data_IF_877169292710
#
_entry.id   IF_877169292710
#
_cell.length_a   1.000
_cell.length_b   1.000
_cell.length_c   1.000
_cell.angle_alpha   90.00
_cell.angle_beta   90.00
_cell.angle_gamma   90.00
#
_symmetry.space_group_name_H-M   'P 1'
#
loop_
_entity.id
_entity.type
_entity.pdbx_description
1 polymer ?
#
# COMPACT_ATOMS: atom_id res chain seq x y z
N UNK A 1 -13.44 23.49 4.98
CA UNK A 1 -13.78 23.69 3.61
C UNK A 1 -12.81 22.99 3.04
N UNK A 2 -11.77 22.94 2.87
CA UNK A 2 -9.95 22.48 1.93
C UNK A 2 -9.98 21.06 2.91
N UNK A 3 -10.47 21.06 3.73
CA UNK A 3 -10.43 19.58 4.63
C UNK A 3 -11.32 18.38 3.85
N UNK A 4 -12.71 18.86 4.02
CA UNK A 4 -13.66 18.15 3.50
C UNK A 4 -13.43 17.96 1.84
N UNK A 5 -13.10 18.59 1.14
CA UNK A 5 -13.06 18.68 -0.12
C UNK A 5 -11.60 17.69 -0.69
N UNK A 6 -10.45 17.68 -0.04
CA UNK A 6 -9.48 16.91 0.58
C UNK A 6 -10.38 15.23 1.03
N UNK A 7 -11.08 15.12 1.96
CA UNK A 7 -11.34 13.44 2.25
C UNK A 7 -12.57 13.42 1.19
N UNK A 8 -13.56 14.38 0.45
CA UNK A 8 -14.11 13.68 -0.81
C UNK A 8 -13.36 13.26 -1.82
N UNK A 9 -12.34 14.02 -2.28
CA UNK A 9 -11.68 13.73 -2.78
C UNK A 9 -10.48 12.13 -3.15
N UNK A 10 -10.62 12.15 -1.66
CA UNK A 10 -9.61 10.94 -1.44
C UNK A 10 -10.30 9.80 -1.30
N UNK A 11 -11.56 9.50 -0.47
CA UNK A 11 -12.73 8.84 -0.48
C UNK A 11 -13.01 8.57 -2.37
N UNK A 12 -12.73 9.15 -3.20
CA UNK A 12 -12.99 8.76 -4.44
C UNK A 12 -12.07 8.24 -5.25
N UNK A 13 -11.24 8.40 -5.02
CA UNK A 13 -9.89 8.27 -5.87
C UNK A 13 -8.65 6.55 -4.65
N UNK A 14 -8.05 7.22 -4.23
CA UNK A 14 -6.98 6.67 -3.39
C UNK A 14 -7.56 5.16 -2.37
N UNK A 15 -8.49 5.86 -1.57
CA UNK A 15 -9.23 4.51 -0.64
C UNK A 15 -9.89 3.88 -0.77
N UNK A 16 -11.22 3.61 -1.88
CA UNK A 16 -11.79 2.85 -1.68
C UNK A 16 -11.00 1.93 -3.25
N UNK A 17 -10.62 2.98 -3.93
CA UNK A 17 -10.09 2.40 -5.55
C UNK A 17 -9.25 0.91 -5.51
N UNK A 18 -7.91 1.57 -4.71
CA UNK A 18 -6.86 0.60 -3.67
C UNK A 18 -7.69 -1.27 -3.36
N UNK A 19 -8.69 -0.78 -2.65
CA UNK A 19 -9.19 -2.07 -2.34
C UNK A 19 -9.99 -3.21 -3.39
N UNK A 20 -10.58 -1.79 -4.71
CA UNK A 20 -10.60 -2.50 -5.50
C UNK A 20 -10.39 -3.32 -6.42
N UNK A 21 -8.91 -2.62 -6.58
CA UNK A 21 -7.97 -2.93 -7.37
C UNK A 21 -7.32 -4.49 -6.72
N UNK A 22 -6.90 -4.66 -6.03
CA UNK A 22 -6.63 -5.18 -4.99
C UNK A 22 -7.13 -6.78 -5.41
N UNK A 23 -8.78 -6.41 -5.53
CA UNK A 23 -9.67 -7.34 -5.38
C UNK A 23 -9.48 -8.10 -7.46
N UNK A 24 -10.10 -7.27 -7.86
CA UNK A 24 -9.71 -7.70 -9.23
C UNK A 24 -8.39 -7.98 -9.75
N UNK A 25 -7.27 -8.37 -8.76
CA UNK A 25 -6.06 -8.60 -9.35
C UNK A 25 -5.69 -9.98 -8.89
N UNK A 26 -6.98 -10.67 -8.34
CA UNK A 26 -6.48 -12.21 -7.99
C UNK A 26 -7.89 -13.00 -8.62
N UNK A 27 -7.53 -13.89 -9.23
CA UNK A 27 -8.56 -14.73 -9.53
C UNK A 27 -9.70 -15.64 -8.23
N UNK A 28 -10.95 -15.91 -8.93
CA UNK A 28 -11.93 -15.90 -7.37
C UNK A 28 -11.73 -16.77 -6.83
N UNK A 29 -10.75 -17.87 -6.95
CA UNK A 29 -10.40 -18.90 -6.07
C UNK A 29 -9.42 -18.56 -4.89
N UNK A 30 -8.95 -17.68 -5.13
CA UNK A 30 -7.51 -16.98 -4.32
C UNK A 30 -7.93 -15.83 -3.92
N UNK A 31 -8.08 -14.95 -4.11
CA UNK A 31 -8.93 -13.65 -3.97
C UNK A 31 -9.27 -13.54 -2.77
N UNK A 32 -10.27 -14.02 -1.88
CA UNK A 32 -10.08 -14.05 -0.31
C UNK A 32 -8.90 -13.92 0.33
N UNK A 33 -8.13 -15.33 0.01
CA UNK A 33 -6.50 -15.07 0.69
C UNK A 33 -6.04 -14.28 0.18
N UNK A 34 -5.79 -13.78 -1.02
CA UNK A 34 -5.18 -12.28 -1.81
C UNK A 34 -5.56 -11.27 -1.20
N UNK A 35 -6.59 -11.21 -0.74
CA UNK A 35 -6.68 -10.04 0.39
C UNK A 35 -6.34 -9.88 1.52
N UNK A 36 -6.64 -11.47 2.26
CA UNK A 36 -5.91 -11.41 3.65
C UNK A 36 -4.65 -11.05 3.68
N UNK A 37 -3.88 -11.27 2.87
CA UNK A 37 -2.47 -11.43 2.71
C UNK A 37 -1.90 -10.29 2.45
N UNK A 38 -2.75 -9.52 1.70
CA UNK A 38 -2.27 -7.99 1.19
C UNK A 38 -2.83 -6.94 2.86
N UNK A 39 -3.88 -7.33 3.33
CA UNK A 39 -4.72 -6.76 4.48
C UNK A 39 -3.51 -6.48 5.79
N UNK A 40 -2.97 -7.71 5.75
CA UNK A 40 -1.93 -8.22 6.93
C UNK A 40 -1.02 -7.29 6.55
N UNK A 41 -0.64 -7.42 4.88
CA UNK A 41 0.84 -6.75 4.69
C UNK A 41 1.02 -5.29 5.00
N UNK A 42 -0.47 -4.25 4.84
CA UNK A 42 -0.58 -3.33 5.50
C UNK A 42 -0.57 -3.20 6.60
N UNK A 43 -1.67 -3.51 7.63
CA UNK A 43 -1.34 -3.44 9.29
C UNK A 43 -0.10 -4.25 9.62
N UNK A 44 0.60 -4.61 9.32
CA UNK A 44 2.05 -5.27 10.07
C UNK A 44 3.04 -3.89 9.31
N UNK A 45 2.93 -3.22 8.01
CA UNK A 45 3.64 -1.53 8.16
C UNK A 45 3.38 -1.06 8.64
N UNK A 46 2.44 -0.71 9.26
CA UNK A 46 1.13 0.19 9.79
C UNK A 46 2.10 -0.07 11.50
N UNK A 47 1.81 -1.38 11.90
CA UNK A 47 2.47 -1.16 13.62
C UNK A 47 3.91 -1.25 13.55
N UNK A 48 4.30 -1.83 12.05
CA UNK A 48 6.04 -1.34 12.35
C UNK A 48 6.39 0.09 12.57
N UNK A 49 5.69 0.84 11.82
CA UNK A 49 6.32 2.19 11.55
C UNK A 49 6.20 2.93 12.94
N UNK A 50 4.62 2.42 13.43
CA UNK A 50 4.51 2.84 14.45
C UNK A 50 5.10 2.51 15.83
N UNK A 51 5.66 1.14 15.70
CA UNK A 51 6.46 1.36 16.98
C UNK A 51 7.99 1.47 16.56
N UNK A 52 8.41 1.65 15.53
CA UNK A 52 9.85 2.43 15.49
C UNK A 52 10.08 3.50 15.08
N UNK A 53 9.03 4.44 14.87
CA UNK A 53 9.02 5.55 14.42
C UNK A 53 9.36 6.63 16.15
N UNK A 54 8.81 6.37 16.94
CA UNK A 54 9.06 7.15 17.93
C UNK A 54 10.63 6.83 18.56
N UNK A 55 11.19 5.52 18.81
CA UNK A 55 12.09 5.23 18.85
C UNK A 55 13.39 5.80 18.22
N UNK A 56 13.56 6.02 17.18
CA UNK A 56 13.93 6.53 15.97
C UNK A 56 13.94 7.79 15.74
N UNK A 57 12.80 8.40 15.92
CA UNK A 57 12.60 10.03 16.54
C UNK A 57 13.42 10.65 17.29
N UNK A 58 13.66 9.94 18.57
CA UNK A 58 14.11 10.07 19.81
C UNK A 58 15.87 9.95 19.61
N UNK A 59 16.17 8.88 19.12
CA UNK A 59 17.40 8.63 19.17
C UNK A 59 18.48 9.16 18.20
N UNK A 60 17.76 9.03 16.65
CA UNK A 60 18.43 9.89 15.55
C UNK A 60 17.71 11.06 14.76
N UNK A 61 16.75 11.50 15.46
CA UNK A 61 16.19 12.90 15.05
C UNK A 61 15.52 12.81 14.14
N UNK A 62 14.69 13.86 13.93
CA UNK A 62 13.67 13.56 12.64
C UNK A 62 14.05 13.65 11.60
N UNK A 63 14.93 14.43 11.30
CA UNK A 63 14.99 14.50 9.64
C UNK A 63 16.13 13.35 9.43
N UNK A 64 16.65 12.53 10.12
CA UNK A 64 17.31 11.10 9.73
C UNK A 64 16.16 9.61 10.04
N UNK A 65 15.14 10.09 10.59
CA UNK A 65 14.29 9.38 10.92
C UNK A 65 13.02 9.49 9.30
N UNK A 66 12.84 10.52 8.60
CA UNK A 66 12.05 11.01 7.75
C UNK A 66 13.08 10.83 6.84
N UNK A 67 14.04 10.77 6.77
CA UNK A 67 15.43 10.36 5.14
C UNK A 67 14.96 8.72 5.10
N UNK A 68 15.07 7.69 6.19
CA UNK A 68 15.03 6.46 6.10
C UNK A 68 13.66 5.82 5.67
N UNK A 69 12.61 6.52 6.06
CA UNK A 69 11.79 6.06 5.78
C UNK A 69 11.45 6.56 3.84
N UNK A 70 11.64 8.17 3.88
CA UNK A 70 11.66 8.44 2.15
C UNK A 70 12.41 7.21 1.60
N UNK A 71 13.60 6.89 2.10
CA UNK A 71 14.43 5.63 1.36
C UNK A 71 13.70 4.40 1.16
N UNK A 72 13.31 4.19 2.26
CA UNK A 72 12.42 3.08 2.56
C UNK A 72 11.20 3.08 1.04
N UNK A 73 10.61 3.80 1.07
CA UNK A 73 9.59 4.13 -0.24
C UNK A 73 10.01 4.22 -1.61
N UNK A 74 11.21 4.77 -1.62
CA UNK A 74 12.13 5.03 -2.92
C UNK A 74 12.38 3.18 -3.44
N UNK A 75 12.94 2.24 -2.20
CA UNK A 75 12.96 1.14 -2.60
C UNK A 75 11.87 0.17 -2.64
N UNK A 76 10.54 0.81 -2.17
CA UNK A 76 9.44 0.19 -2.19
C UNK A 76 9.28 0.28 -3.59
N UNK A 77 8.92 1.72 -4.26
CA UNK A 77 8.44 2.17 -5.46
C UNK A 77 9.69 1.08 -6.63
N UNK A 78 10.62 0.81 -6.40
CA UNK A 78 11.41 -0.03 -7.74
C UNK A 78 10.87 -0.93 -7.46
N UNK A 79 11.07 -1.97 -6.33
CA UNK A 79 10.30 -2.97 -6.12
C UNK A 79 9.04 -3.48 -7.12
N UNK A 80 7.94 -2.39 -6.25
CA UNK A 80 6.55 -2.74 -7.34
C UNK A 80 6.77 -2.09 -8.61
N UNK A 81 7.71 -1.26 -9.33
CA UNK A 81 7.82 -0.92 -10.52
C UNK A 81 8.02 -2.26 -11.50
N UNK A 82 9.10 -3.22 -11.04
CA UNK A 82 9.63 -4.33 -10.97
C UNK A 82 9.12 -5.92 -11.05
N UNK A 83 8.57 -6.03 -9.93
CA UNK A 83 7.58 -7.38 -9.74
C UNK A 83 6.26 -7.20 -9.67
N UNK A 84 5.46 -6.19 -9.77
CA UNK A 84 4.12 -6.06 -10.05
C UNK A 84 4.16 -5.32 -11.25
N UNK A 85 3.46 -6.52 -12.13
CA UNK A 85 3.21 -6.92 -13.12
C UNK A 85 1.28 -5.76 -13.53
N UNK A 86 1.30 -4.85 -14.65
CA UNK A 86 0.37 -4.29 -14.60
C UNK A 86 -0.81 -4.92 -15.04
N UNK A 87 -2.20 -5.21 -14.67
CA UNK A 87 -3.39 -6.06 -14.26
C UNK A 87 -4.55 -5.69 -15.24
N UNK A 88 -4.15 -4.11 -15.76
CA UNK A 88 -5.21 -3.36 -16.38
C UNK A 88 -5.21 -4.14 -17.76
N UNK A 89 -6.85 -4.50 -17.50
CA UNK A 89 -7.51 -4.75 -19.24
C UNK A 89 -7.60 -6.35 -19.63
N UNK A 90 -7.20 -7.04 -18.47
CA UNK A 90 -7.37 -8.78 -18.63
C UNK A 90 -8.76 -8.79 -17.76
N UNK A 91 -9.32 -10.04 -18.54
CA UNK A 91 -10.63 -10.36 -17.86
C UNK A 91 -10.07 -11.28 -16.35
N UNK A 92 -11.04 -11.45 -15.77
CA UNK A 92 -10.56 -12.28 -14.39
C UNK A 92 -10.63 -13.01 -14.25
N UNK A 93 -10.86 -14.09 -15.10
CA UNK A 93 -10.91 -15.57 -15.90
C UNK A 93 -9.55 -15.73 -16.53
N UNK A 94 -8.95 -14.88 -17.07
CA UNK A 94 -7.64 -14.75 -17.69
C UNK A 94 -6.49 -14.45 -16.92
N UNK A 95 -6.87 -14.35 -15.49
CA UNK A 95 -5.60 -13.76 -14.41
C UNK A 95 -5.13 -14.94 -14.10
N UNK A 96 -3.61 -15.74 -14.68
CA UNK A 96 -2.84 -16.90 -14.67
C UNK A 96 -2.60 -17.02 -12.95
N UNK A 97 -2.56 -17.66 -12.24
CA UNK A 97 -1.99 -17.87 -10.55
C UNK A 97 -0.54 -18.35 -11.15
#
# INVERSE_FOLDING_TARGET
IAANAYVVFFNLSWGPIMWVMLGEMFPTQIRGSGLAVAGFAQWFANFAISVSFPTMAISLGLSLTYGFYALSAFVSFFFVWKMVSETRGRELEDMVG
#
